data_IF_099764501540
#
_entry.id   IF_099764501540
#
_cell.length_a   1.000
_cell.length_b   1.000
_cell.length_c   1.000
_cell.angle_alpha   90.00
_cell.angle_beta   90.00
_cell.angle_gamma   90.00
#
_symmetry.space_group_name_H-M   'P 1'
#
loop_
_entity.id
_entity.type
_entity.pdbx_description
1 polymer ?
#
# COMPACT_ATOMS: atom_id res chain seq x y z
N UNK A 1 5.95 5.29 -12.31
CA UNK A 1 6.35 3.99 -10.67
C UNK A 1 7.71 4.65 -9.94
N UNK A 2 7.58 4.53 -8.70
CA UNK A 2 8.25 4.99 -7.54
C UNK A 2 9.55 4.77 -7.59
N UNK A 3 10.28 5.39 -8.02
CA UNK A 3 11.75 5.45 -7.78
C UNK A 3 12.32 5.00 -6.40
N UNK A 4 12.72 3.79 -6.27
CA UNK A 4 13.28 2.92 -5.34
C UNK A 4 14.38 3.78 -4.62
N UNK A 5 15.66 4.12 -5.48
CA UNK A 5 16.66 4.49 -5.31
C UNK A 5 16.72 6.07 -4.20
N UNK A 6 15.43 6.82 -4.29
CA UNK A 6 14.77 7.54 -3.53
C UNK A 6 14.54 7.32 -1.75
N UNK A 7 14.17 6.08 -1.56
CA UNK A 7 13.42 5.68 -0.29
C UNK A 7 14.71 5.51 0.25
N UNK A 8 15.38 6.75 0.85
CA UNK A 8 16.89 6.84 1.67
C UNK A 8 16.06 7.31 3.01
N UNK A 9 17.09 7.02 4.30
CA UNK A 9 16.66 7.90 5.82
C UNK A 9 17.13 9.68 5.57
N UNK A 10 17.75 9.75 4.45
CA UNK A 10 18.15 11.26 3.98
C UNK A 10 17.14 12.06 3.62
N UNK A 11 16.20 11.10 2.57
CA UNK A 11 15.34 11.60 1.45
C UNK A 11 13.42 11.42 2.80
N UNK A 12 13.46 10.60 3.63
CA UNK A 12 12.53 10.62 4.75
C UNK A 12 13.14 11.64 5.52
N UNK A 13 14.26 12.33 5.94
CA UNK A 13 14.40 13.38 7.00
C UNK A 13 14.22 14.58 6.48
N UNK A 14 14.67 14.95 5.01
CA UNK A 14 14.31 16.17 3.91
C UNK A 14 12.87 16.30 4.23
N UNK A 15 11.95 15.41 3.66
CA UNK A 15 10.45 15.19 3.61
C UNK A 15 9.57 15.43 4.95
N UNK A 16 10.21 15.09 6.45
CA UNK A 16 9.96 15.33 7.68
C UNK A 16 9.88 16.72 7.72
N UNK A 17 11.42 17.18 7.72
CA UNK A 17 11.38 18.76 7.66
C UNK A 17 10.38 19.72 7.17
N UNK A 18 10.11 19.47 5.97
CA UNK A 18 9.67 20.37 4.80
C UNK A 18 8.22 20.02 5.17
N UNK A 19 7.51 18.99 5.93
CA UNK A 19 6.07 18.87 6.11
C UNK A 19 6.06 18.95 7.68
N UNK A 20 6.27 20.22 8.12
CA UNK A 20 5.87 20.28 9.75
C UNK A 20 6.56 19.01 10.72
N UNK A 21 7.44 18.76 9.77
CA UNK A 21 8.15 17.43 11.11
C UNK A 21 7.24 16.76 11.26
N UNK A 22 6.55 16.27 9.96
CA UNK A 22 5.82 14.68 9.76
C UNK A 22 6.38 13.49 10.18
N UNK A 23 6.01 12.47 11.20
CA UNK A 23 6.04 11.39 11.25
C UNK A 23 7.05 10.81 10.27
N UNK A 24 8.18 10.29 10.13
CA UNK A 24 9.13 9.72 8.91
C UNK A 24 8.93 8.35 9.11
N UNK A 25 8.16 7.51 9.97
CA UNK A 25 7.64 6.41 10.34
C UNK A 25 6.35 6.33 9.31
N UNK A 26 5.45 6.88 9.57
CA UNK A 26 4.25 6.90 9.07
C UNK A 26 4.66 7.80 7.03
N UNK A 27 5.48 8.83 6.93
CA UNK A 27 5.77 8.55 5.56
C UNK A 27 6.36 7.50 4.75
N UNK A 28 7.03 6.68 5.43
CA UNK A 28 7.61 5.45 5.33
C UNK A 28 6.92 4.43 4.88
N UNK A 29 5.45 4.46 5.65
CA UNK A 29 4.64 3.54 5.84
C UNK A 29 3.87 3.47 4.69
N UNK A 30 3.75 4.80 3.88
CA UNK A 30 2.78 5.27 2.65
C UNK A 30 3.36 4.79 1.36
N UNK A 31 4.96 4.80 1.92
CA UNK A 31 5.62 4.81 0.41
C UNK A 31 5.32 3.22 0.30
N UNK A 32 5.18 1.96 1.23
CA UNK A 32 5.59 0.84 1.79
C UNK A 32 4.01 0.32 1.02
N UNK A 33 2.92 1.18 1.17
CA UNK A 33 1.81 1.09 0.84
C UNK A 33 1.23 0.81 -0.72
N UNK A 34 2.39 1.77 -1.47
CA UNK A 34 1.87 2.44 -2.50
C UNK A 34 2.63 1.51 -3.76
N UNK A 35 4.06 1.04 -2.69
CA UNK A 35 4.85 0.03 -3.56
C UNK A 35 3.93 -1.34 -3.81
N UNK A 36 3.29 -1.46 -2.57
CA UNK A 36 2.44 -2.99 -2.56
C UNK A 36 1.51 -2.76 -3.74
N UNK A 37 0.77 -1.46 -3.88
CA UNK A 37 -0.81 -0.94 -4.88
C UNK A 37 0.33 -1.02 -6.91
N UNK A 38 1.34 -0.32 -6.51
CA UNK A 38 2.63 -0.63 -7.80
C UNK A 38 2.33 -2.30 -8.40
N UNK A 39 2.99 -3.17 -7.45
CA UNK A 39 3.47 -3.92 -7.54
C UNK A 39 1.75 -4.96 -8.38
N UNK A 40 0.77 -4.89 -7.44
CA UNK A 40 -0.40 -5.21 -8.15
C UNK A 40 -0.73 -5.03 -9.50
N UNK A 41 -0.06 -3.25 -9.87
CA UNK A 41 -0.84 -3.05 -11.09
C UNK A 41 0.29 -3.37 -12.40
N UNK A 42 1.52 -3.80 -11.68
CA UNK A 42 2.54 -4.46 -12.93
C UNK A 42 2.27 -6.04 -12.77
N UNK A 43 2.04 -6.53 -12.09
CA UNK A 43 1.49 -8.06 -12.35
C UNK A 43 -0.18 -8.17 -12.99
N UNK A 44 -0.57 -6.94 -13.53
CA UNK A 44 -1.95 -6.78 -14.64
C UNK A 44 -3.05 -7.81 -13.71
N UNK A 45 -2.99 -7.33 -12.21
CA UNK A 45 -4.38 -7.83 -11.79
C UNK A 45 -5.29 -6.88 -12.09
N UNK A 46 -6.31 -7.01 -12.17
CA UNK A 46 -7.56 -6.48 -12.34
C UNK A 46 -8.20 -5.95 -11.17
N UNK A 47 -8.07 -4.81 -10.49
CA UNK A 47 -8.88 -4.15 -9.18
C UNK A 47 -9.07 -3.00 -9.06
N UNK A 48 -10.09 -2.52 -8.24
CA UNK A 48 -10.45 -1.05 -8.09
C UNK A 48 -9.79 -0.66 -6.63
N UNK A 49 -8.74 -0.40 -6.52
CA UNK A 49 -8.38 0.79 -5.63
C UNK A 49 -9.67 1.75 -4.61
N UNK A 50 -9.37 1.92 -3.76
CA UNK A 50 -10.49 2.39 -2.32
C UNK A 50 -10.31 3.20 -1.73
N UNK A 51 -11.03 3.63 -0.79
CA UNK A 51 -10.67 3.41 0.74
C UNK A 51 -10.05 4.96 0.65
N UNK A 52 -9.54 4.99 2.05
CA UNK A 52 -8.56 6.60 2.02
C UNK A 52 -7.48 6.65 1.80
N UNK A 53 -6.77 5.98 1.24
CA UNK A 53 -6.03 6.34 0.77
C UNK A 53 -5.72 6.11 -0.97
N UNK A 54 -6.82 5.92 -1.44
CA UNK A 54 -7.08 6.20 -2.92
C UNK A 54 -7.38 7.68 -2.91
N UNK A 55 -8.03 8.42 -1.38
CA UNK A 55 -8.29 9.74 -1.69
C UNK A 55 -6.86 10.49 -2.05
N UNK A 56 -6.07 10.28 -1.29
CA UNK A 56 -4.08 10.35 -1.10
C UNK A 56 -3.98 10.75 -2.69
N UNK A 57 -4.36 9.78 -3.50
CA UNK A 57 -3.53 9.89 -4.95
C UNK A 57 -4.61 10.82 -5.83
N UNK A 58 -5.90 10.78 -5.32
CA UNK A 58 -6.85 11.62 -6.03
C UNK A 58 -7.04 13.66 -6.02
N UNK A 59 -6.53 13.84 -4.12
CA UNK A 59 -6.32 15.14 -4.24
C UNK A 59 -4.71 15.49 -4.08
N UNK A 60 -4.58 16.74 -4.41
CA UNK A 60 -3.49 17.01 -4.51
C UNK A 60 -2.91 18.07 -3.05
N UNK A 61 -3.67 17.79 -2.14
CA UNK A 61 -3.21 17.53 -0.63
C UNK A 61 -3.90 16.65 0.15
N UNK A 62 -2.77 16.41 1.03
CA UNK A 62 -3.46 14.68 1.98
C UNK A 62 -3.51 15.73 3.13
N UNK A 63 -4.88 15.20 3.36
CA UNK A 63 -5.43 16.26 4.94
C UNK A 63 -4.82 15.28 5.99
N UNK A 64 -4.67 13.76 5.56
CA UNK A 64 -4.10 12.52 6.75
C UNK A 64 -3.28 11.21 5.68
N UNK A 65 -1.60 11.13 6.37
CA UNK A 65 -1.33 10.26 6.09
C UNK A 65 -2.33 8.67 6.07
N UNK A 66 -2.11 7.90 5.04
CA UNK A 66 -3.11 6.56 5.18
C UNK A 66 -2.37 5.54 4.74
N UNK A 67 -1.68 4.34 5.37
CA UNK A 67 -0.82 3.27 5.53
C UNK A 67 -1.04 2.16 5.29
N UNK A 68 -2.55 2.19 4.97
CA UNK A 68 -3.10 0.53 4.70
C UNK A 68 -3.69 0.86 3.17
N UNK A 69 -3.93 -0.44 2.26
CA UNK A 69 -4.62 -0.49 0.78
C UNK A 69 -5.67 -0.68 1.17
N UNK A 70 -7.27 -0.44 0.71
CA UNK A 70 -7.93 -1.54 0.33
C UNK A 70 -8.74 -1.15 -1.56
N UNK A 71 -8.54 -2.42 -1.45
CA UNK A 71 -8.51 -2.99 -2.99
C UNK A 71 -10.40 -4.32 -3.11
N UNK A 72 -11.14 -3.67 -4.03
CA UNK A 72 -11.36 -4.90 -4.43
C UNK A 72 -11.22 -5.41 -6.12
N UNK A 73 -10.85 -7.25 -5.62
CA UNK A 73 -10.82 -7.90 -6.60
C UNK A 73 -12.45 -8.18 -7.29
N UNK A 74 -12.83 -7.65 -8.28
CA UNK A 74 -13.55 -8.42 -9.23
C UNK A 74 -13.50 -9.76 -9.48
N UNK A 75 -12.76 -9.99 -9.28
CA UNK A 75 -12.16 -11.69 -9.90
C UNK A 75 -10.99 -12.15 -9.00
N UNK A 76 -11.22 -12.79 -8.32
CA UNK A 76 -9.77 -13.24 -7.45
C UNK A 76 -8.88 -14.45 -8.50
N UNK A 77 -7.68 -14.48 -9.01
CA UNK A 77 -6.92 -15.33 -9.53
C UNK A 77 -6.85 -16.31 -8.73
N UNK A 78 -6.95 -17.74 -9.77
CA UNK A 78 -6.83 -19.07 -9.03
C UNK A 78 -5.03 -18.73 -8.25
N UNK A 79 -4.11 -18.43 -8.40
CA UNK A 79 -2.66 -18.29 -8.40
C UNK A 79 -2.23 -16.70 -7.16
N UNK A 80 -3.50 -16.09 -6.88
CA UNK A 80 -3.55 -15.04 -6.23
C UNK A 80 -2.29 -15.29 -5.36
N UNK A 81 -2.26 -16.18 -4.10
CA UNK A 81 -1.11 -16.49 -3.08
C UNK A 81 0.51 -15.98 -4.19
N UNK A 82 0.18 -16.96 -5.42
CA UNK A 82 1.63 -16.59 -5.84
C UNK A 82 2.59 -15.57 -5.88
N UNK A 83 1.36 -14.72 -6.63
CA UNK A 83 0.97 -13.23 -7.55
C UNK A 83 1.74 -12.53 -6.21
N UNK A 84 0.86 -12.69 -5.09
CA UNK A 84 1.17 -11.69 -3.76
C UNK A 84 2.69 -11.94 -3.21
N UNK A 85 3.59 -13.52 -3.60
CA UNK A 85 4.46 -13.59 -3.25
C UNK A 85 5.68 -13.25 -4.01
N UNK A 86 5.55 -12.84 -5.66
CA UNK A 86 6.40 -12.31 -6.29
C UNK A 86 6.05 -10.91 -6.09
N UNK A 87 4.79 -10.50 -5.85
CA UNK A 87 4.69 -8.72 -5.32
C UNK A 87 5.67 -8.09 -4.16
N UNK A 88 5.91 -9.21 -3.05
CA UNK A 88 6.30 -9.07 -2.11
C UNK A 88 8.08 -9.15 -2.28
N UNK A 89 8.14 -10.17 -3.15
CA UNK A 89 9.71 -10.20 -2.91
C UNK A 89 9.92 -9.16 -3.96
N UNK A 90 9.69 -8.80 -5.10
CA UNK A 90 10.10 -7.50 -6.16
C UNK A 90 9.90 -6.12 -5.33
N UNK A 91 9.22 -6.01 -4.20
CA UNK A 91 8.75 -4.73 -4.06
C UNK A 91 9.38 -4.26 -2.31
N UNK A 92 10.34 -5.64 -2.03
CA UNK A 92 11.12 -5.27 -0.90
C UNK A 92 10.51 -5.67 0.60
N UNK A 93 9.27 -6.54 0.15
CA UNK A 93 8.92 -6.93 1.51
C UNK A 93 9.79 -8.01 2.42
N UNK A 94 9.66 -8.02 4.04
CA UNK A 94 10.32 -9.35 4.26
C UNK A 94 9.79 -10.61 4.22
N UNK A 95 8.03 -10.62 4.60
CA UNK A 95 7.20 -11.62 4.61
C UNK A 95 5.71 -11.07 4.16
N UNK A 96 4.74 -12.17 4.18
CA UNK A 96 3.43 -11.58 4.15
C UNK A 96 2.33 -12.81 4.56
N UNK A 97 1.79 -12.68 5.36
CA UNK A 97 0.43 -13.56 6.37
C UNK A 97 -0.84 -13.38 6.07
N UNK A 98 -1.79 -14.82 6.12
CA UNK A 98 -2.95 -14.03 5.32
C UNK A 98 -3.68 -14.07 7.05
N UNK A 99 -3.88 -12.68 7.13
CA UNK A 99 -4.88 -12.50 8.44
C UNK A 99 -6.86 -12.73 7.81
N UNK A 100 -7.38 -13.81 8.29
CA UNK A 100 -8.50 -14.11 8.38
C UNK A 100 -9.35 -13.13 9.40
N UNK A 101 -10.38 -12.39 9.28
CA UNK A 101 -10.93 -12.09 9.98
C UNK A 101 -12.38 -12.61 10.42
N UNK A 102 -12.15 -12.87 11.40
CA UNK A 102 -13.50 -13.95 12.09
C UNK A 102 -14.69 -12.67 12.24
N UNK A 103 -15.85 -12.58 12.10
CA UNK A 103 -16.64 -11.42 11.76
C UNK A 103 -17.27 -12.55 12.67
N UNK A 104 -17.86 -11.73 14.36
CA UNK A 104 -18.78 -12.24 15.35
C UNK A 104 -20.57 -11.90 14.99
N UNK A 105 -20.27 -11.37 14.17
CA UNK A 105 -21.83 -10.76 13.23
C UNK A 105 -22.30 -11.34 12.35
N UNK A 106 -23.44 -11.95 12.78
CA UNK A 106 -24.65 -12.64 12.27
C UNK A 106 -25.12 -12.35 10.71
N UNK A 107 -24.48 -10.89 10.44
CA UNK A 107 -24.80 -10.63 9.42
C UNK A 107 -24.53 -10.59 7.97
N UNK A 108 -24.50 -11.78 7.21
CA UNK A 108 -23.79 -11.97 5.82
C UNK A 108 -23.65 -11.12 5.10
N UNK A 109 -22.74 -10.56 5.10
CA UNK A 109 -21.94 -9.22 4.61
C UNK A 109 -21.57 -10.22 3.49
#
# INVERSE_FOLDING_TARGET
MINKNKISIEWLNQVSKQHRNADKILVEKVIRALLLLEGLAKQKIDFVFKGGTALMLHFNATNRLSIDIDIILPSEPENFENILETIVHEQGFLRNELQHRSTNSKIKK
#
